data_IF_829154341158
#
_entry.id   IF_829154341158
#
_cell.length_a   1.000
_cell.length_b   1.000
_cell.length_c   1.000
_cell.angle_alpha   90.00
_cell.angle_beta   90.00
_cell.angle_gamma   90.00
#
_symmetry.space_group_name_H-M   'P 1'
#
loop_
_entity.id
_entity.type
_entity.pdbx_description
1 polymer ?
#
# COMPACT_ATOMS: atom_id res chain seq x y z
N UNK A 1 -10.47 -20.19 24.92
CA UNK A 1 -8.92 -20.19 24.51
C UNK A 1 -8.32 -19.10 23.31
N UNK A 2 -7.63 -18.41 23.90
CA UNK A 2 -7.04 -17.25 23.05
C UNK A 2 -6.24 -17.19 22.43
N UNK A 3 -5.85 -16.60 21.04
CA UNK A 3 -5.13 -17.26 19.82
C UNK A 3 -4.32 -15.74 19.53
N UNK A 4 -3.06 -15.58 20.47
CA UNK A 4 -2.03 -14.85 20.10
C UNK A 4 -1.54 -14.81 19.13
N UNK A 5 -1.69 -14.27 17.86
CA UNK A 5 -0.53 -14.14 17.18
C UNK A 5 1.06 -13.67 17.64
N UNK A 6 1.45 -14.01 16.30
CA UNK A 6 3.11 -13.56 16.68
C UNK A 6 3.32 -12.44 15.97
N UNK A 7 4.58 -11.75 16.58
CA UNK A 7 4.56 -10.61 15.63
C UNK A 7 4.92 -10.60 14.17
N UNK A 8 5.71 -11.75 13.94
CA UNK A 8 5.63 -11.80 12.53
C UNK A 8 4.27 -11.76 11.79
N UNK A 9 3.67 -12.80 12.49
CA UNK A 9 2.33 -13.56 11.96
C UNK A 9 1.52 -12.10 11.81
N UNK A 10 1.68 -11.45 12.70
CA UNK A 10 0.86 -9.78 12.67
C UNK A 10 1.22 -9.08 12.05
N UNK A 11 2.92 -8.91 11.56
CA UNK A 11 2.91 -8.02 10.13
C UNK A 11 2.40 -8.77 9.14
N UNK A 12 2.39 -10.06 8.55
CA UNK A 12 2.31 -10.55 7.56
C UNK A 12 0.93 -10.10 7.00
N UNK A 13 -0.41 -10.31 8.24
CA UNK A 13 -1.46 -10.17 8.31
C UNK A 13 -1.86 -8.49 7.82
N UNK A 14 -1.20 -7.70 8.35
CA UNK A 14 -1.50 -6.10 8.61
C UNK A 14 -1.08 -6.12 6.46
N UNK A 15 -0.13 -6.12 5.96
CA UNK A 15 0.35 -6.24 4.66
C UNK A 15 -0.42 -7.21 4.01
N UNK A 16 -0.87 -8.52 4.48
CA UNK A 16 -1.89 -8.92 3.69
C UNK A 16 -3.50 -8.58 3.21
N UNK A 17 -3.85 -8.05 4.33
CA UNK A 17 -5.47 -7.59 4.55
C UNK A 17 -5.34 -5.88 3.71
N UNK A 18 -3.94 -5.32 3.81
CA UNK A 18 -3.86 -3.97 2.74
C UNK A 18 -4.37 -4.45 1.51
N UNK A 19 -3.64 -5.39 1.39
CA UNK A 19 -3.70 -5.53 -0.38
C UNK A 19 -5.37 -6.31 -0.66
N UNK A 20 -5.30 -7.31 0.08
CA UNK A 20 -6.85 -8.16 -0.09
C UNK A 20 -7.92 -7.05 0.56
N UNK A 21 -7.65 -6.74 1.90
CA UNK A 21 -9.42 -6.29 2.29
C UNK A 21 -9.21 -4.41 1.44
N UNK A 22 -8.17 -4.20 1.85
CA UNK A 22 -7.80 -2.23 1.61
C UNK A 22 -7.93 -1.80 0.32
N UNK A 23 -6.86 -2.32 -0.36
CA UNK A 23 -7.38 -2.15 -2.17
C UNK A 23 -7.99 -2.89 -3.02
N UNK A 24 -8.54 -3.78 -2.28
CA UNK A 24 -8.78 -5.58 -3.30
C UNK A 24 -10.25 -5.09 -2.42
N UNK A 25 -10.81 -4.64 -1.79
CA UNK A 25 -12.10 -4.76 -1.03
C UNK A 25 -11.96 -3.37 -1.16
N UNK A 26 -11.77 -2.19 -2.00
CA UNK A 26 -11.83 -1.07 -1.64
C UNK A 26 -12.65 -0.49 -0.70
N UNK A 27 -11.74 -0.79 0.67
CA UNK A 27 -12.01 -0.07 1.96
C UNK A 27 -10.64 0.30 3.03
N UNK A 28 -10.86 1.78 2.76
CA UNK A 28 -9.98 2.45 3.12
C UNK A 28 -9.89 2.64 4.83
N UNK A 29 -11.17 2.10 5.36
CA UNK A 29 -11.24 2.16 7.19
C UNK A 29 -10.72 0.94 6.99
N UNK A 30 -10.56 0.09 6.39
CA UNK A 30 -9.76 -1.43 6.80
C UNK A 30 -8.33 -1.38 7.48
N UNK A 31 -7.87 -0.89 6.72
CA UNK A 31 -6.30 -0.47 6.45
C UNK A 31 -6.02 0.36 7.88
N UNK A 32 -5.00 -0.04 8.65
CA UNK A 32 -4.98 0.50 10.39
C UNK A 32 -3.85 1.18 10.29
N UNK A 33 -4.23 2.75 9.68
CA UNK A 33 -3.67 3.87 9.44
C UNK A 33 -3.40 4.48 10.54
N UNK A 34 -2.20 4.82 11.06
CA UNK A 34 -1.95 6.00 12.45
C UNK A 34 -2.67 7.31 11.57
N UNK A 35 -3.21 8.18 13.02
CA UNK A 35 -3.60 9.68 12.20
C UNK A 35 -2.55 10.05 11.84
N UNK A 36 -1.00 10.10 12.04
CA UNK A 36 -0.09 10.58 11.75
C UNK A 36 0.48 9.87 10.45
N UNK A 37 0.11 8.87 10.19
CA UNK A 37 0.67 8.30 9.10
C UNK A 37 1.89 8.87 7.79
N UNK A 38 2.72 8.49 7.16
CA UNK A 38 3.72 9.14 6.44
C UNK A 38 3.76 8.19 5.25
N UNK A 39 3.04 8.77 4.07
CA UNK A 39 3.36 7.98 2.91
C UNK A 39 3.92 8.53 1.83
N UNK A 40 4.86 7.55 1.35
CA UNK A 40 5.79 7.95 -0.02
C UNK A 40 5.12 7.56 -1.43
N UNK A 41 4.86 8.11 -2.30
CA UNK A 41 4.13 7.02 -3.69
C UNK A 41 4.81 7.91 -4.64
N UNK A 42 5.02 6.92 -6.03
CA UNK A 42 5.60 7.86 -7.44
C UNK A 42 4.57 8.82 -7.79
N UNK A 43 3.15 8.68 -7.70
CA UNK A 43 2.05 9.19 -8.23
C UNK A 43 1.15 10.33 -7.19
N UNK A 44 2.19 10.38 -6.70
CA UNK A 44 1.34 11.65 -5.10
C UNK A 44 1.95 12.69 -5.80
N UNK A 45 1.39 14.04 -5.57
CA UNK A 45 1.95 15.26 -5.72
C UNK A 45 3.57 15.10 -5.18
N UNK A 46 4.50 15.68 -6.07
CA UNK A 46 6.25 15.77 -5.95
C UNK A 46 6.89 14.03 -6.06
N UNK A 47 5.92 13.09 -6.22
CA UNK A 47 6.61 11.84 -6.62
C UNK A 47 6.95 11.47 -4.87
N UNK A 48 8.10 10.25 -4.95
CA UNK A 48 8.59 9.31 -3.68
C UNK A 48 9.50 10.63 -2.92
N UNK A 49 9.46 11.25 -3.17
CA UNK A 49 10.43 12.46 -2.31
C UNK A 49 9.96 13.36 -1.76
N UNK A 50 8.71 13.20 -2.04
CA UNK A 50 7.61 14.37 -1.31
C UNK A 50 6.80 13.67 0.22
N UNK A 51 6.94 13.63 1.27
CA UNK A 51 5.62 12.58 1.68
C UNK A 51 4.48 13.63 1.60
N UNK A 52 3.63 12.50 1.46
CA UNK A 52 2.18 12.83 2.32
C UNK A 52 2.11 12.25 3.52
N UNK A 53 1.23 13.33 4.18
CA UNK A 53 1.23 13.27 5.92
C UNK A 53 -0.02 13.35 6.03
N UNK A 54 0.05 12.55 7.09
CA UNK A 54 -1.78 12.47 8.08
C UNK A 54 -2.64 11.39 7.01
N UNK A 55 -3.45 11.03 8.01
CA UNK A 55 -4.60 9.59 7.68
C UNK A 55 -5.16 10.60 6.65
N UNK A 56 -5.62 11.30 6.74
CA UNK A 56 -7.12 12.37 6.08
C UNK A 56 -6.65 13.16 4.77
N UNK A 57 -5.42 13.25 5.07
CA UNK A 57 -5.03 13.76 3.77
C UNK A 57 -4.56 12.64 2.66
N UNK A 58 -3.97 11.66 3.26
CA UNK A 58 -4.23 10.02 2.59
C UNK A 58 -5.36 9.56 2.16
N UNK A 59 -6.75 9.84 2.56
CA UNK A 59 -7.82 9.59 1.82
C UNK A 59 -7.96 10.73 0.78
N UNK A 60 -7.81 11.89 1.26
CA UNK A 60 -8.35 12.77 0.35
C UNK A 60 -7.21 12.48 -1.10
N UNK A 61 -6.36 12.46 -0.96
CA UNK A 61 -5.35 12.95 -2.28
C UNK A 61 -4.63 11.51 -2.31
N UNK A 62 -4.19 10.86 -2.00
CA UNK A 62 -3.72 9.43 -2.41
C UNK A 62 -4.92 8.09 -2.80
N UNK A 63 -5.94 7.94 -1.89
CA UNK A 63 -6.94 7.33 -1.78
C UNK A 63 -7.61 7.49 -2.57
N UNK A 64 -8.06 8.51 -2.86
CA UNK A 64 -9.75 9.30 -3.03
C UNK A 64 -9.86 8.43 -4.84
N UNK A 65 -8.89 8.50 -5.81
CA UNK A 65 -9.02 8.15 -7.34
C UNK A 65 -8.93 6.45 -7.28
N UNK A 66 -8.54 6.13 -6.27
CA UNK A 66 -8.10 4.92 -6.34
C UNK A 66 -9.13 3.20 -6.20
N UNK A 67 -9.94 3.89 -5.46
CA UNK A 67 -11.62 3.08 -5.72
C UNK A 67 -12.02 2.92 -7.67
N UNK A 68 -12.27 3.87 -8.14
CA UNK A 68 -12.34 3.64 -9.62
C UNK A 68 -11.55 3.38 -10.84
N UNK A 69 -10.01 3.43 -9.87
CA UNK A 69 -9.53 3.05 -10.78
C UNK A 69 -8.58 1.29 -10.78
N UNK A 70 -8.74 1.19 -9.65
CA UNK A 70 -8.13 -0.47 -9.71
C UNK A 70 -9.23 -1.30 -9.91
N UNK A 71 -8.92 -2.12 -10.19
CA UNK A 71 -9.38 -3.30 -10.76
C UNK A 71 -9.17 -4.69 -10.01
N UNK A 72 -8.55 -5.56 -10.28
CA UNK A 72 -8.29 -6.71 -9.31
C UNK A 72 -7.08 -7.01 -8.91
N UNK A 73 -6.80 -7.11 -7.88
CA UNK A 73 -5.73 -6.57 -7.03
C UNK A 73 -5.54 -8.71 -7.15
N UNK A 74 -4.00 -8.98 -7.09
CA UNK A 74 -3.28 -9.96 -6.97
C UNK A 74 -2.35 -10.59 -5.70
N UNK A 75 -2.41 -10.71 -4.85
CA UNK A 75 -1.52 -10.78 -3.66
C UNK A 75 -0.80 -11.82 -3.97
N UNK A 76 1.10 -11.50 -4.36
CA UNK A 76 1.87 -12.37 -4.26
C UNK A 76 2.61 -13.24 -2.96
N UNK A 77 3.25 -12.45 -2.47
CA UNK A 77 3.95 -12.89 -1.64
C UNK A 77 4.01 -11.22 -0.17
N UNK A 78 4.77 -11.61 0.81
CA UNK A 78 5.11 -10.65 1.88
C UNK A 78 6.13 -10.90 2.85
N UNK A 79 6.74 -9.95 3.50
CA UNK A 79 8.49 -10.27 3.79
C UNK A 79 8.34 -9.58 4.91
N UNK A 80 9.31 -9.98 6.20
CA UNK A 80 9.11 -9.89 7.18
C UNK A 80 10.64 -9.25 7.60
N UNK A 81 10.36 -7.90 8.36
CA UNK A 81 11.29 -8.06 9.20
C UNK A 81 11.17 -7.89 10.79
N UNK A 82 11.28 -8.43 11.63
CA UNK A 82 10.57 -8.20 13.11
C UNK A 82 11.33 -7.23 13.57
N UNK A 83 12.58 -7.41 13.71
CA UNK A 83 13.65 -6.55 14.72
C UNK A 83 13.12 -5.03 14.28
N UNK A 84 12.79 -4.69 12.96
CA UNK A 84 12.32 -3.25 12.64
C UNK A 84 10.56 -2.78 12.69
N UNK A 85 10.10 -3.81 12.81
CA UNK A 85 8.54 -3.41 12.93
C UNK A 85 7.76 -3.23 11.32
N UNK A 86 9.03 -4.38 9.95
CA UNK A 86 8.75 -3.79 8.98
C UNK A 86 8.13 -4.82 8.34
N UNK A 87 6.92 -4.42 7.15
CA UNK A 87 6.87 -5.37 6.09
C UNK A 87 6.75 -5.42 4.83
N UNK A 88 7.01 -5.77 4.23
CA UNK A 88 6.94 -5.55 1.90
C UNK A 88 5.82 -6.58 2.19
N UNK A 89 4.85 -5.89 0.74
CA UNK A 89 4.13 -6.85 0.49
C UNK A 89 4.03 -6.73 -0.74
N UNK A 90 4.27 -7.37 -1.95
CA UNK A 90 4.48 -8.15 -3.26
C UNK A 90 2.88 -8.37 -3.89
N UNK A 91 2.80 -7.48 -4.95
CA UNK A 91 1.12 -7.65 -5.24
C UNK A 91 0.82 -7.04 -6.62
N UNK A 92 0.05 -7.34 -7.34
CA UNK A 92 -0.14 -7.07 -8.86
C UNK A 92 -1.39 -6.22 -8.79
N UNK A 93 -1.45 -5.46 -9.31
CA UNK A 93 -2.56 -4.17 -9.07
C UNK A 93 -3.36 -3.87 -10.84
N UNK A 94 -4.14 -4.56 -11.10
CA UNK A 94 -4.85 -4.09 -12.45
C UNK A 94 -5.47 -2.40 -12.14
N UNK A 95 -4.92 -1.81 -13.50
CA UNK A 95 -5.03 -0.17 -13.47
C UNK A 95 -6.63 -0.08 -14.73
N UNK A 96 -7.33 0.35 -14.11
CA UNK A 96 -8.50 0.66 -14.91
C UNK A 96 -8.08 1.47 -16.62
N UNK A 97 -7.68 2.87 -15.90
CA UNK A 97 -7.86 3.69 -16.92
C UNK A 97 -6.35 4.54 -16.56
N UNK A 98 -4.92 4.56 -17.40
CA UNK A 98 -5.06 3.56 -18.64
C UNK A 98 -4.78 2.17 -18.02
N UNK A 99 -5.33 1.17 -19.65
CA UNK A 99 -5.20 -0.08 -18.69
C UNK A 99 -3.86 -0.49 -18.60
N UNK A 100 -3.52 -1.29 -17.99
CA UNK A 100 -2.07 -2.23 -17.31
C UNK A 100 -2.44 -2.71 -16.08
N UNK A 101 -1.12 -3.50 -15.90
CA UNK A 101 -1.21 -4.07 -14.29
C UNK A 101 -0.09 -3.57 -14.10
N UNK A 102 0.07 -3.31 -12.73
CA UNK A 102 1.14 -2.46 -11.83
C UNK A 102 1.61 -3.83 -11.32
N UNK A 103 3.14 -3.59 -11.39
CA UNK A 103 3.95 -5.03 -10.34
C UNK A 103 4.28 -4.12 -9.16
N UNK A 104 4.18 -4.50 -8.06
CA UNK A 104 3.94 -2.63 -7.01
C UNK A 104 4.65 -3.77 -5.60
N UNK A 105 5.58 -3.41 -4.82
CA UNK A 105 5.92 -3.87 -3.67
C UNK A 105 5.58 -2.45 -2.88
N UNK A 106 5.18 -2.78 -1.97
CA UNK A 106 4.57 -1.24 -0.83
C UNK A 106 5.42 -2.16 0.50
N UNK A 107 6.18 -1.04 1.08
CA UNK A 107 6.74 -1.36 2.62
C UNK A 107 6.43 -0.59 3.76
N UNK A 108 5.34 -1.30 4.85
CA UNK A 108 5.01 -0.74 5.78
C UNK A 108 5.76 -1.03 7.04
N UNK A 109 6.42 0.63 7.60
CA UNK A 109 6.51 0.13 9.19
C UNK A 109 5.38 0.19 10.02
N UNK A 110 5.24 -0.66 10.95
CA UNK A 110 4.17 -1.21 12.11
C UNK A 110 4.42 -0.37 13.72
N UNK A 111 3.86 0.11 14.36
CA UNK A 111 4.18 0.56 15.37
C UNK A 111 3.55 -0.83 16.17
N UNK A 112 3.70 -0.74 17.59
CA UNK A 112 3.62 -2.11 18.82
C UNK A 112 2.00 -1.65 19.04
N UNK A 113 0.78 -1.15 18.45
CA UNK A 113 -0.22 -1.31 18.50
C UNK A 113 -0.96 -1.48 17.24
N UNK A 114 0.25 -1.98 15.97
CA UNK A 114 -0.51 -2.52 15.23
C UNK A 114 -0.94 -1.62 14.10
N UNK A 115 -0.95 -0.58 13.86
CA UNK A 115 -1.02 0.80 13.50
C UNK A 115 -0.18 1.02 12.05
N UNK A 116 -0.09 1.22 10.91
CA UNK A 116 0.93 1.41 9.84
C UNK A 116 1.35 3.15 10.01
N UNK A 117 2.86 3.07 10.47
CA UNK A 117 2.95 4.69 10.62
C UNK A 117 3.86 4.99 9.73
N UNK A 118 4.46 4.63 8.47
CA UNK A 118 5.24 4.72 7.52
C UNK A 118 4.44 3.76 6.01
N UNK A 119 4.56 4.62 4.91
CA UNK A 119 4.32 3.30 4.33
C UNK A 119 4.84 4.10 2.79
N UNK A 120 5.78 3.02 1.94
CA UNK A 120 6.02 3.34 0.40
C UNK A 120 5.87 2.83 -0.55
N UNK A 121 5.16 2.64 -1.20
CA UNK A 121 4.92 2.16 -2.54
C UNK A 121 6.43 1.96 -3.93
N UNK A 122 6.33 0.77 -3.83
CA UNK A 122 7.51 1.15 -5.02
C UNK A 122 6.73 0.40 -6.53
N UNK A 123 7.09 1.04 -7.86
CA UNK A 123 6.43 0.31 -8.50
C UNK A 123 6.87 1.71 -10.14
N UNK A 124 6.89 0.71 -10.91
CA UNK A 124 7.27 2.27 -11.94
C UNK A 124 6.01 2.95 -12.60
N UNK A 125 6.03 3.95 -12.46
CA UNK A 125 4.83 4.86 -12.81
C UNK A 125 4.86 5.23 -13.91
N UNK A 126 5.83 5.00 -14.87
CA UNK A 126 5.61 4.91 -16.29
C UNK A 126 4.57 3.54 -17.33
N UNK A 127 4.57 3.31 -16.37
CA UNK A 127 3.18 1.49 -16.50
C UNK A 127 2.05 2.58 -16.74
N UNK A 128 2.02 3.42 -15.70
CA UNK A 128 1.01 4.63 -16.21
C UNK A 128 0.34 5.51 -16.46
N UNK A 129 1.87 6.65 -16.64
CA UNK A 129 2.23 7.98 -17.15
C UNK A 129 2.51 8.16 -18.55
N UNK A 130 3.16 6.72 -18.74
CA UNK A 130 4.01 6.59 -20.15
C UNK A 130 3.88 4.66 -20.24
N UNK A 131 3.04 4.54 -20.76
CA UNK A 131 2.50 3.07 -21.16
C UNK A 131 3.51 2.59 -22.13
N UNK A 132 4.13 3.31 -23.40
CA UNK A 132 4.66 3.03 -24.32
C UNK A 132 6.26 3.19 -24.25
N UNK A 133 6.71 2.55 -24.84
CA UNK A 133 8.44 2.79 -24.86
C UNK A 133 9.12 3.03 -26.53
N UNK A 134 7.84 3.03 -27.22
CA UNK A 134 8.16 3.47 -28.26
C UNK A 134 7.32 4.57 -28.82
N UNK A 135 7.40 5.56 -28.11
CA UNK A 135 6.45 6.89 -27.94
C UNK A 135 7.39 7.88 -28.72
#
# INVERSE_FOLDING_TARGET
MFITLSKSEMLHEIARNYVTKGLGGKNFDAIPYDNEIVLRAPICPGGSGIPLKGKENLRAIWWAPLPSLVGKVRLIDSFVNETNMTVAVEFHCEILSPSCTLRVIDRFKIDQEGKIIEQENFFDPRDITNPGWNM
#
